data_IF_151357727961
#
_entry.id   IF_151357727961
#
_cell.length_a   1.000
_cell.length_b   1.000
_cell.length_c   1.000
_cell.angle_alpha   90.00
_cell.angle_beta   90.00
_cell.angle_gamma   90.00
#
_symmetry.space_group_name_H-M   'P 1'
#
loop_
_entity.id
_entity.type
_entity.pdbx_description
1 polymer ?
#
# COMPACT_ATOMS: atom_id res chain seq x y z
N UNK A 1 21.09 14.83 21.85
CA UNK A 1 21.51 16.34 22.60
C UNK A 1 19.92 17.05 23.79
N UNK A 2 21.27 16.96 24.91
CA UNK A 2 19.77 17.24 25.67
C UNK A 2 19.27 18.75 25.53
N UNK A 3 18.37 18.69 26.41
CA UNK A 3 17.59 20.36 26.15
C UNK A 3 18.52 21.58 26.59
N UNK A 4 19.69 21.05 28.06
CA UNK A 4 20.32 22.00 28.07
C UNK A 4 21.37 23.00 27.37
N UNK A 5 21.98 21.32 26.72
CA UNK A 5 23.05 22.11 25.82
C UNK A 5 22.08 22.21 24.22
N UNK A 6 21.37 22.35 23.82
CA UNK A 6 20.55 22.95 22.46
C UNK A 6 20.13 24.75 23.45
N UNK A 7 19.56 24.79 24.46
CA UNK A 7 19.40 25.59 24.89
C UNK A 7 20.48 26.73 25.16
N UNK A 8 21.89 26.28 25.30
CA UNK A 8 23.27 26.66 24.98
C UNK A 8 23.55 27.11 24.11
N UNK A 9 23.28 26.40 22.82
CA UNK A 9 23.56 26.61 21.80
C UNK A 9 22.99 27.55 20.82
N UNK A 10 21.60 27.49 21.11
CA UNK A 10 20.69 28.68 20.74
C UNK A 10 20.72 30.26 21.45
N UNK A 11 21.59 29.89 22.19
CA UNK A 11 21.69 31.73 23.23
C UNK A 11 23.00 31.93 22.18
N UNK A 12 24.19 31.02 21.98
CA UNK A 12 25.32 31.52 21.60
C UNK A 12 25.35 31.90 20.20
N UNK A 13 24.25 31.19 19.39
CA UNK A 13 23.95 31.71 17.76
C UNK A 13 23.28 32.90 18.23
N UNK A 14 22.46 33.39 18.80
CA UNK A 14 22.13 34.37 19.56
C UNK A 14 22.45 35.29 19.11
N UNK A 15 23.75 35.49 19.82
CA UNK A 15 25.12 36.24 20.36
C UNK A 15 25.80 36.24 19.07
N UNK A 16 26.23 35.05 18.62
CA UNK A 16 27.02 35.28 17.08
C UNK A 16 26.19 36.15 16.08
N UNK A 17 24.95 36.37 15.93
CA UNK A 17 24.00 36.87 14.96
C UNK A 17 23.97 38.49 15.36
N UNK A 18 24.68 38.60 16.13
CA UNK A 18 24.67 40.44 17.07
C UNK A 18 23.49 40.33 18.13
N UNK A 19 22.50 39.79 18.22
CA UNK A 19 22.07 40.00 19.15
C UNK A 19 21.72 39.70 20.34
N UNK A 20 21.14 40.22 21.21
CA UNK A 20 21.14 40.01 22.96
C UNK A 20 20.15 38.99 23.44
N UNK A 21 21.08 37.96 24.28
CA UNK A 21 20.34 36.60 24.48
C UNK A 21 19.10 37.45 25.87
N UNK A 22 17.88 36.90 25.48
CA UNK A 22 16.74 37.63 26.24
C UNK A 22 17.15 36.96 27.64
N UNK A 23 16.42 37.87 28.57
CA UNK A 23 15.96 37.35 30.02
C UNK A 23 15.37 36.21 30.38
N UNK A 24 14.37 35.78 29.32
CA UNK A 24 14.01 34.63 29.06
C UNK A 24 14.74 33.57 28.73
N UNK A 25 15.85 33.52 27.99
CA UNK A 25 16.41 32.38 27.45
C UNK A 25 17.25 32.54 28.46
N UNK A 26 17.85 32.85 29.27
CA UNK A 26 18.75 32.75 30.22
C UNK A 26 17.79 32.10 31.33
N UNK A 27 16.80 32.14 31.66
CA UNK A 27 16.38 31.87 32.51
C UNK A 27 15.85 30.01 32.33
N UNK A 28 15.15 30.06 31.16
CA UNK A 28 15.02 28.79 30.35
C UNK A 28 16.50 27.74 30.50
N UNK A 29 17.66 29.21 30.75
CA UNK A 29 18.89 27.44 30.54
C UNK A 29 19.48 27.40 32.08
N UNK A 30 19.33 28.04 33.12
CA UNK A 30 19.69 27.80 34.23
C UNK A 30 17.82 26.96 35.04
N UNK A 31 17.31 27.26 34.56
CA UNK A 31 16.17 25.79 34.51
C UNK A 31 16.11 24.91 34.24
N UNK A 32 16.33 24.82 33.12
CA UNK A 32 17.17 23.20 32.59
C UNK A 32 18.53 22.83 32.95
N UNK A 33 19.17 23.56 33.26
CA UNK A 33 20.21 23.07 34.16
C UNK A 33 20.05 22.25 35.54
N UNK A 34 19.16 22.82 36.26
CA UNK A 34 18.53 22.60 37.72
C UNK A 34 17.81 21.46 37.38
N UNK A 35 16.92 21.23 36.12
CA UNK A 35 16.22 20.06 36.30
C UNK A 35 17.33 18.69 35.63
N UNK A 36 18.52 19.02 35.27
CA UNK A 36 19.41 17.94 34.75
C UNK A 36 20.27 17.63 36.08
N UNK A 37 20.35 18.51 37.38
CA UNK A 37 21.00 18.12 38.43
C UNK A 37 19.87 17.09 39.39
N UNK A 38 18.37 17.42 39.03
CA UNK A 38 17.12 16.92 40.15
C UNK A 38 15.70 16.94 39.10
N UNK A 39 16.33 15.71 38.24
CA UNK A 39 15.15 15.50 37.56
C UNK A 39 13.64 15.16 38.33
N UNK A 40 12.90 16.33 38.54
CA UNK A 40 11.89 16.06 39.42
C UNK A 40 10.98 17.03 38.60
N UNK A 41 9.46 16.39 39.42
CA UNK A 41 8.19 16.67 38.37
C UNK A 41 8.67 18.16 38.29
N UNK A 42 8.38 18.82 39.55
CA UNK A 42 8.82 20.14 40.02
C UNK A 42 9.27 21.05 39.61
N UNK A 43 10.53 20.53 38.95
CA UNK A 43 11.98 20.96 38.30
C UNK A 43 11.53 20.93 36.58
N UNK A 44 10.65 20.01 36.03
CA UNK A 44 10.44 19.81 34.58
C UNK A 44 10.06 21.22 34.12
N UNK A 45 9.95 22.18 34.51
CA UNK A 45 8.58 23.65 34.05
C UNK A 45 9.03 24.64 34.89
N UNK A 46 9.09 25.58 34.17
CA UNK A 46 9.24 26.92 34.60
C UNK A 46 8.23 28.06 34.00
N UNK A 47 7.45 28.83 34.95
CA UNK A 47 6.85 30.15 34.60
C UNK A 47 7.44 31.46 34.37
N UNK A 48 6.88 32.08 33.31
CA UNK A 48 7.45 33.34 33.02
C UNK A 48 6.22 34.02 33.89
N UNK A 49 6.28 35.02 34.24
CA UNK A 49 5.59 36.19 35.47
C UNK A 49 5.97 37.20 34.10
N UNK A 50 4.80 37.70 33.55
CA UNK A 50 4.38 39.13 32.82
C UNK A 50 2.85 38.76 32.19
N UNK A 51 3.13 39.78 31.37
CA UNK A 51 1.47 40.61 31.35
C UNK A 51 0.78 38.99 29.85
N UNK A 52 1.80 38.21 29.76
CA UNK A 52 1.42 36.64 29.12
C UNK A 52 2.43 36.18 29.64
N UNK A 53 1.56 35.41 30.44
CA UNK A 53 2.03 34.55 30.99
C UNK A 53 1.99 33.21 30.60
N UNK A 54 3.78 32.70 30.30
CA UNK A 54 4.05 31.60 29.57
C UNK A 54 4.58 30.71 30.59
N UNK A 55 4.65 29.76 30.36
CA UNK A 55 4.46 28.01 30.66
C UNK A 55 5.52 27.42 29.52
N UNK A 56 6.84 26.53 30.24
CA UNK A 56 7.62 26.43 29.40
C UNK A 56 8.40 25.13 29.86
N UNK A 57 8.50 24.02 29.27
CA UNK A 57 8.66 22.82 29.88
C UNK A 57 10.58 22.78 29.87
N UNK A 58 11.48 22.35 30.66
CA UNK A 58 13.01 22.06 30.88
C UNK A 58 13.34 21.17 30.86
N UNK A 59 12.57 19.65 30.93
CA UNK A 59 12.98 18.42 31.44
C UNK A 59 13.49 18.32 29.72
N UNK A 60 14.24 17.32 29.88
CA UNK A 60 15.00 16.92 28.71
C UNK A 60 14.47 15.42 28.13
N UNK A 61 13.64 15.30 27.33
CA UNK A 61 13.12 14.32 27.08
C UNK A 61 12.73 13.62 25.68
N UNK A 62 13.53 12.14 25.40
CA UNK A 62 13.73 11.84 24.01
C UNK A 62 12.24 11.20 23.73
N UNK A 63 11.82 11.82 22.26
CA UNK A 63 9.96 11.23 22.29
C UNK A 63 10.67 9.96 21.91
N UNK A 64 11.73 9.82 21.49
CA UNK A 64 11.78 8.39 20.45
C UNK A 64 11.11 7.33 21.53
N UNK A 65 11.94 7.45 23.12
CA UNK A 65 12.32 6.56 23.80
C UNK A 65 10.40 6.37 24.39
N UNK A 66 9.57 7.45 24.58
CA UNK A 66 8.57 7.73 25.17
C UNK A 66 7.75 6.82 24.23
N UNK A 67 7.67 7.14 22.83
CA UNK A 67 6.72 6.72 21.89
C UNK A 67 7.27 5.09 20.96
N UNK A 68 7.87 4.83 21.21
CA UNK A 68 9.09 4.25 20.15
C UNK A 68 9.40 2.94 21.09
N UNK A 69 8.93 1.72 20.45
CA UNK A 69 9.12 0.77 21.06
C UNK A 69 10.73 0.13 20.50
N UNK A 70 11.41 -0.40 21.34
CA UNK A 70 12.81 -1.17 20.76
C UNK A 70 12.71 -2.01 20.11
N UNK A 71 11.46 -2.71 20.34
CA UNK A 71 11.39 -4.01 19.17
C UNK A 71 9.73 -4.12 19.35
N UNK A 72 9.19 -5.08 17.83
CA UNK A 72 8.14 -5.19 17.29
C UNK A 72 7.39 -6.53 17.59
N UNK A 73 6.67 -7.11 18.00
CA UNK A 73 6.52 -8.71 17.71
C UNK A 73 5.81 -9.27 16.45
N UNK A 74 6.35 -9.58 15.78
CA UNK A 74 5.69 -10.59 14.38
C UNK A 74 5.56 -11.91 14.50
N UNK A 75 4.19 -12.38 14.32
CA UNK A 75 3.93 -13.89 14.16
C UNK A 75 3.58 -14.42 13.03
N UNK A 76 3.92 -15.33 12.63
CA UNK A 76 3.07 -15.92 11.10
C UNK A 76 3.37 -17.50 11.45
N UNK A 77 2.48 -17.50 11.14
CA UNK A 77 1.59 -18.96 10.99
C UNK A 77 1.83 -19.93 9.50
N UNK A 78 1.78 -20.76 8.85
CA UNK A 78 1.42 -21.21 7.77
C UNK A 78 1.32 -22.92 7.82
N UNK A 79 0.01 -23.44 7.41
CA UNK A 79 0.21 -24.56 7.34
C UNK A 79 -0.10 -24.84 5.23
N UNK A 80 0.07 -26.06 4.83
CA UNK A 80 -0.19 -26.59 3.42
C UNK A 80 -0.22 -28.09 4.05
N UNK A 81 -0.84 -28.55 2.91
CA UNK A 81 -1.52 -29.73 2.75
C UNK A 81 -1.58 -29.81 1.07
N UNK A 82 -0.40 -31.34 0.39
CA UNK A 82 -0.54 -31.25 -1.04
C UNK A 82 -0.53 -32.78 -1.63
N UNK A 83 -1.20 -33.21 -2.34
CA UNK A 83 -1.35 -34.65 -2.54
C UNK A 83 -2.13 -34.99 -3.70
N UNK A 84 -2.30 -36.24 -4.20
CA UNK A 84 -2.55 -36.62 -5.15
C UNK A 84 -2.38 -37.72 -5.93
N UNK A 85 -2.71 -37.92 -7.34
CA UNK A 85 -2.31 -39.09 -8.10
C UNK A 85 -1.69 -38.71 -9.58
N UNK A 86 -1.33 -39.40 -10.70
CA UNK A 86 -0.88 -39.26 -11.61
C UNK A 86 -1.68 -38.35 -11.96
N UNK A 87 -3.39 -38.49 -11.97
CA UNK A 87 -4.39 -37.74 -13.20
C UNK A 87 -4.79 -36.14 -12.26
N UNK A 88 -4.44 -36.75 -10.68
CA UNK A 88 -4.85 -34.79 -9.94
C UNK A 88 -4.19 -34.92 -9.21
N UNK A 89 -4.09 -33.66 -9.01
CA UNK A 89 -3.18 -33.06 -7.77
C UNK A 89 -4.15 -32.02 -7.37
N UNK A 90 -3.70 -31.69 -5.91
CA UNK A 90 -4.18 -30.59 -5.21
C UNK A 90 -3.26 -29.87 -4.42
N UNK A 91 -3.38 -28.35 -3.89
CA UNK A 91 -2.46 -28.25 -3.01
C UNK A 91 -3.48 -27.22 -2.26
N UNK A 92 -3.14 -26.91 -0.86
CA UNK A 92 -4.27 -26.09 -0.30
C UNK A 92 -3.28 -25.35 0.99
N UNK A 93 -3.52 -24.21 0.86
CA UNK A 93 -1.64 -23.55 1.90
C UNK A 93 -3.22 -22.47 2.73
N UNK A 94 -2.93 -22.86 4.41
CA UNK A 94 -3.51 -21.25 5.02
C UNK A 94 -2.20 -20.29 6.08
N UNK A 95 -2.38 -19.33 5.45
CA UNK A 95 -1.26 -18.42 6.57
C UNK A 95 -2.18 -17.39 7.19
N UNK A 96 -1.43 -16.91 8.21
CA UNK A 96 -1.90 -16.01 9.18
C UNK A 96 -0.97 -14.78 9.58
N UNK A 97 -0.71 -14.11 9.79
CA UNK A 97 -0.05 -12.76 10.00
C UNK A 97 -0.57 -11.62 11.11
N UNK A 98 0.11 -11.99 11.91
CA UNK A 98 -0.08 -10.85 12.95
C UNK A 98 1.37 -9.84 13.33
N UNK A 99 1.22 -8.82 13.04
CA UNK A 99 2.19 -7.84 13.71
C UNK A 99 1.63 -6.14 13.92
N UNK A 100 2.02 -6.25 15.13
CA UNK A 100 2.07 -4.92 15.80
C UNK A 100 2.76 -4.09 15.61
N UNK A 101 2.92 -2.84 15.23
CA UNK A 101 3.40 -1.60 15.08
C UNK A 101 4.54 -0.72 16.07
N UNK A 102 5.27 0.11 15.68
CA UNK A 102 6.21 0.77 16.72
C UNK A 102 5.71 1.34 17.88
N UNK A 103 4.63 1.81 17.87
CA UNK A 103 4.37 3.19 19.50
C UNK A 103 3.66 1.84 19.77
N UNK A 104 4.02 3.16 21.00
CA UNK A 104 3.89 2.52 22.67
C UNK A 104 2.52 2.10 23.21
N UNK A 105 1.86 3.76 22.91
CA UNK A 105 0.54 3.93 22.73
C UNK A 105 -0.35 3.97 21.58
N UNK A 106 -1.05 3.22 22.13
CA UNK A 106 -2.69 2.96 20.92
C UNK A 106 -1.88 2.16 19.73
N UNK A 107 -0.95 1.33 20.03
CA UNK A 107 -0.46 0.41 19.36
C UNK A 107 -0.97 0.32 17.98
N UNK A 108 -0.15 0.34 16.22
CA UNK A 108 -0.74 0.17 15.38
C UNK A 108 -0.68 -1.73 15.21
N UNK A 109 -1.10 -2.12 14.31
CA UNK A 109 -1.41 -3.50 14.30
C UNK A 109 -2.09 -3.39 12.94
N UNK A 110 -1.11 -5.28 12.62
CA UNK A 110 -1.57 -5.59 11.02
C UNK A 110 -1.85 -7.31 11.31
N UNK A 111 -3.44 -6.89 10.86
CA UNK A 111 -3.93 -9.19 11.02
C UNK A 111 -3.67 -9.18 9.44
N UNK A 112 -3.15 -10.02 8.86
CA UNK A 112 -3.24 -10.63 7.88
C UNK A 112 -3.93 -12.10 7.24
N UNK A 113 -4.78 -12.44 6.63
CA UNK A 113 -5.05 -13.73 6.07
C UNK A 113 -5.14 -13.84 5.07
N UNK A 114 -4.17 -15.17 4.44
CA UNK A 114 -4.00 -15.72 3.33
C UNK A 114 -4.27 -17.00 3.13
N UNK A 115 -5.30 -17.86 2.07
CA UNK A 115 -5.85 -19.10 1.55
C UNK A 115 -5.96 -19.26 0.09
N UNK A 116 -5.16 -20.20 0.02
CA UNK A 116 -4.44 -20.42 -1.62
C UNK A 116 -4.87 -21.99 -1.39
N UNK A 117 -5.72 -22.29 -2.66
CA UNK A 117 -6.20 -23.67 -3.26
C UNK A 117 -6.03 -23.56 -4.55
N UNK A 118 -5.31 -24.77 -5.13
CA UNK A 118 -5.10 -25.43 -6.71
C UNK A 118 -5.72 -26.75 -6.48
N UNK A 119 -6.02 -27.19 -8.07
CA UNK A 119 -6.19 -28.33 -8.57
C UNK A 119 -5.78 -28.38 -9.89
N UNK A 120 -4.66 -29.57 -9.81
CA UNK A 120 -4.75 -29.76 -11.13
C UNK A 120 -5.49 -31.44 -11.64
N UNK A 121 -6.19 -31.58 -12.58
CA UNK A 121 -6.81 -32.50 -12.84
C UNK A 121 -7.00 -32.92 -14.14
N UNK A 122 -6.64 -34.39 -14.54
CA UNK A 122 -6.89 -35.03 -16.22
C UNK A 122 -8.25 -35.64 -16.15
N UNK A 123 -9.41 -34.99 -16.35
CA UNK A 123 -10.45 -35.67 -15.90
C UNK A 123 -10.72 -36.75 -17.04
N UNK A 124 -10.42 -36.69 -18.28
CA UNK A 124 -10.23 -37.36 -18.95
C UNK A 124 -8.58 -37.69 -20.06
N UNK A 125 -8.48 -38.31 -20.94
CA UNK A 125 -6.88 -38.22 -21.67
C UNK A 125 -7.26 -36.62 -22.40
N UNK A 126 -8.22 -36.45 -22.97
CA UNK A 126 -8.51 -35.43 -24.11
C UNK A 126 -8.77 -34.10 -23.12
N UNK A 127 -9.41 -34.05 -21.49
CA UNK A 127 -9.69 -32.52 -20.91
C UNK A 127 -9.22 -33.01 -19.98
N UNK A 128 -8.46 -31.56 -19.10
CA UNK A 128 -7.76 -31.00 -18.55
C UNK A 128 -8.60 -29.88 -17.97
N UNK A 129 -8.34 -29.93 -15.93
CA UNK A 129 -8.42 -28.37 -15.90
C UNK A 129 -7.43 -28.15 -14.75
N UNK A 130 -7.09 -26.94 -14.59
CA UNK A 130 -6.85 -26.43 -13.62
C UNK A 130 -7.69 -25.52 -13.35
N UNK A 131 -7.73 -25.20 -11.81
CA UNK A 131 -8.47 -24.42 -11.03
C UNK A 131 -7.90 -24.00 -9.23
N UNK A 132 -7.57 -22.44 -9.27
CA UNK A 132 -7.09 -22.09 -8.52
C UNK A 132 -7.90 -20.64 -7.69
N UNK A 133 -7.44 -20.74 -6.49
CA UNK A 133 -9.00 -19.85 -5.52
C UNK A 133 -7.71 -19.48 -4.74
N UNK A 134 -7.31 -18.16 -4.80
CA UNK A 134 -6.37 -17.29 -3.68
C UNK A 134 -7.71 -16.42 -3.22
N UNK A 135 -7.73 -16.26 -1.43
CA UNK A 135 -7.91 -15.25 -1.07
C UNK A 135 -7.09 -14.54 -0.17
N UNK A 136 -7.10 -13.21 0.34
CA UNK A 136 -5.97 -12.45 0.89
C UNK A 136 -7.27 -11.59 1.47
N UNK A 137 -6.95 -11.47 3.67
CA UNK A 137 -7.61 -10.14 3.92
C UNK A 137 -6.61 -9.64 4.88
N UNK A 138 -6.07 -8.35 5.01
CA UNK A 138 -5.26 -7.63 5.76
C UNK A 138 -6.36 -6.27 6.06
N UNK A 139 -5.87 -6.20 7.42
CA UNK A 139 -6.89 -5.13 8.30
C UNK A 139 -5.30 -4.77 9.13
N UNK A 140 -5.37 -3.11 8.82
CA UNK A 140 -4.60 -2.50 9.52
C UNK A 140 -4.85 -1.06 10.55
N UNK A 141 -5.21 -1.31 11.39
CA UNK A 141 -5.28 -0.19 12.65
C UNK A 141 -4.22 0.64 13.17
N UNK A 142 -4.08 1.42 12.64
CA UNK A 142 -3.23 2.36 13.27
C UNK A 142 -3.58 3.95 14.10
N UNK A 143 -2.97 4.99 14.76
CA UNK A 143 -3.11 6.33 15.14
C UNK A 143 -3.17 6.96 13.83
N UNK A 144 -3.89 8.22 13.56
CA UNK A 144 -3.97 8.50 13.21
C UNK A 144 -3.54 10.52 13.49
N UNK A 145 -2.57 10.76 12.53
CA UNK A 145 -2.44 12.25 13.24
C UNK A 145 -3.20 13.08 11.97
N UNK A 146 -3.49 14.15 12.40
CA UNK A 146 -4.28 15.21 12.00
C UNK A 146 -3.15 15.34 10.33
N UNK A 147 -3.78 15.83 9.58
CA UNK A 147 -2.99 16.26 8.32
C UNK A 147 -2.24 17.53 8.19
N UNK A 148 -2.86 18.36 8.73
CA UNK A 148 -2.22 19.50 8.92
C UNK A 148 -1.04 19.77 10.07
N UNK A 149 -0.89 18.60 10.70
CA UNK A 149 0.66 18.45 11.55
C UNK A 149 1.76 17.63 11.03
N UNK A 150 1.46 17.15 9.77
CA UNK A 150 2.33 16.26 9.00
C UNK A 150 2.36 14.63 9.74
N UNK A 151 3.25 13.91 9.39
CA UNK A 151 3.52 12.37 9.67
C UNK A 151 3.92 12.64 11.48
N UNK A 152 4.01 11.44 12.44
CA UNK A 152 4.05 11.28 13.78
C UNK A 152 5.55 11.36 13.40
N UNK A 153 6.30 11.08 12.63
CA UNK A 153 7.81 10.88 12.71
C UNK A 153 8.29 12.32 11.96
N UNK A 154 7.54 12.93 11.14
CA UNK A 154 7.83 14.57 11.19
C UNK A 154 7.92 14.75 12.48
N UNK A 155 7.32 15.14 13.28
CA UNK A 155 6.09 15.36 14.83
C UNK A 155 7.51 15.06 15.98
N UNK A 156 7.97 14.00 15.45
CA UNK A 156 9.27 13.19 16.67
C UNK A 156 10.70 14.09 16.22
N UNK A 157 10.62 13.80 15.15
CA UNK A 157 12.06 14.87 14.61
C UNK A 157 11.85 16.15 14.33
N UNK A 158 11.00 16.77 14.64
CA UNK A 158 10.91 18.18 14.16
C UNK A 158 11.16 19.18 15.22
N UNK A 159 10.79 18.80 16.34
CA UNK A 159 10.80 19.40 18.13
C UNK A 159 11.64 18.34 19.07
N UNK A 160 12.61 18.04 19.25
CA UNK A 160 12.71 16.98 20.30
C UNK A 160 13.03 17.55 21.69
N UNK A 161 12.83 19.05 22.04
CA UNK A 161 12.61 19.67 22.78
C UNK A 161 11.42 20.65 24.05
N UNK A 162 10.49 20.82 22.42
CA UNK A 162 9.13 21.48 22.56
C UNK A 162 8.44 21.20 22.82
N UNK A 163 8.37 19.23 22.56
CA UNK A 163 7.16 18.73 22.96
C UNK A 163 7.35 17.84 24.16
N UNK A 164 7.46 18.37 25.22
CA UNK A 164 7.08 17.29 26.24
C UNK A 164 6.05 16.37 26.19
N UNK A 165 6.83 15.32 26.43
CA UNK A 165 5.95 13.76 26.43
C UNK A 165 5.01 13.81 27.83
N UNK A 166 4.44 14.64 28.69
CA UNK A 166 4.11 14.55 29.85
C UNK A 166 2.30 15.57 30.00
N UNK A 167 1.75 14.86 31.13
CA UNK A 167 0.75 15.44 31.23
C UNK A 167 0.89 16.78 32.27
N UNK A 168 0.21 17.38 31.97
CA UNK A 168 0.67 19.08 32.52
C UNK A 168 -0.56 18.90 33.80
N UNK A 169 0.33 18.94 34.84
CA UNK A 169 -0.79 19.29 35.99
C UNK A 169 -0.99 21.27 36.29
N UNK A 170 -2.54 20.81 35.97
CA UNK A 170 -3.35 21.91 35.97
C UNK A 170 -2.82 22.53 37.64
N UNK A 171 -3.07 23.80 38.02
CA UNK A 171 -3.23 24.60 39.04
C UNK A 171 -3.89 23.51 40.18
N UNK A 172 -3.41 23.73 41.65
CA UNK A 172 -4.86 22.79 42.40
C UNK A 172 -5.87 23.07 42.61
N UNK A 173 -6.11 24.50 41.77
CA UNK A 173 -7.18 25.46 42.08
C UNK A 173 -8.03 25.23 40.71
N UNK A 174 -7.35 24.35 39.90
CA UNK A 174 -8.25 24.06 38.25
C UNK A 174 -8.99 23.01 38.21
N UNK A 175 -10.36 23.45 37.88
CA UNK A 175 -11.43 22.16 37.65
C UNK A 175 -10.89 20.91 36.65
N UNK A 176 -10.05 21.59 36.32
CA UNK A 176 -9.91 20.29 34.45
C UNK A 176 -8.78 19.21 35.17
N UNK A 177 -8.24 19.26 36.08
CA UNK A 177 -7.20 18.93 36.81
C UNK A 177 -5.84 18.00 35.57
N UNK A 178 -5.38 17.16 35.16
CA UNK A 178 -4.23 16.49 34.33
C UNK A 178 -4.71 16.85 32.98
N UNK A 179 -4.07 17.46 32.27
CA UNK A 179 -4.04 17.71 30.63
C UNK A 179 -3.10 17.64 29.69
N UNK A 180 -3.26 17.20 28.66
CA UNK A 180 -1.92 17.25 27.80
C UNK A 180 -1.89 18.70 27.11
N UNK A 181 -0.79 18.90 26.82
CA UNK A 181 -0.06 19.49 26.39
C UNK A 181 -0.52 19.47 24.30
N UNK A 182 -0.30 20.09 23.62
CA UNK A 182 -0.44 19.46 22.49
C UNK A 182 1.29 18.86 21.87
N UNK A 183 1.41 18.10 22.36
CA UNK A 183 2.28 16.93 21.83
C UNK A 183 1.83 15.63 21.27
N UNK A 184 3.00 14.81 21.14
CA UNK A 184 3.28 13.33 20.51
C UNK A 184 2.09 12.36 21.06
N UNK A 185 2.41 12.22 22.25
CA UNK A 185 1.99 11.43 23.77
C UNK A 185 0.22 11.98 23.48
N UNK A 186 -0.03 12.80 23.50
CA UNK A 186 -1.50 12.87 23.75
C UNK A 186 -2.33 13.03 22.39
N UNK A 187 -1.48 13.09 21.00
CA UNK A 187 -2.00 12.91 20.16
C UNK A 187 -2.67 11.02 19.53
N UNK A 188 -1.44 10.61 20.10
CA UNK A 188 -1.22 8.74 20.63
C UNK A 188 -2.47 8.25 20.85
N UNK A 189 -2.28 9.13 22.38
CA UNK A 189 -3.48 8.28 23.29
C UNK A 189 -4.55 9.10 22.82
N UNK A 190 -5.34 10.30 22.80
CA UNK A 190 -6.90 10.88 22.38
C UNK A 190 -6.76 11.43 21.06
N UNK A 191 -5.70 10.91 20.05
CA UNK A 191 -5.84 11.19 18.94
C UNK A 191 -6.65 10.84 18.11
N UNK A 192 -6.85 10.94 16.76
CA UNK A 192 -7.51 10.52 15.44
C UNK A 192 -6.95 8.41 15.31
N UNK A 193 -8.10 7.74 14.85
CA UNK A 193 -7.93 6.64 14.80
C UNK A 193 -8.10 6.39 13.19
N UNK A 194 -7.42 5.44 12.68
CA UNK A 194 -7.57 4.67 11.41
C UNK A 194 -7.83 3.41 10.83
N UNK A 195 -8.69 2.57 10.43
CA UNK A 195 -8.53 1.12 10.35
C UNK A 195 -8.53 1.36 8.69
N UNK A 196 -8.05 0.18 8.17
CA UNK A 196 -7.92 0.13 6.37
C UNK A 196 -8.35 -1.65 6.78
N UNK A 197 -9.19 -1.90 6.05
CA UNK A 197 -9.20 -3.43 5.37
C UNK A 197 -9.24 -3.48 3.95
N UNK A 198 -8.32 -4.64 3.44
CA UNK A 198 -8.24 -4.91 1.95
C UNK A 198 -8.56 -5.69 2.14
N UNK A 199 -9.64 -6.63 1.08
CA UNK A 199 -9.88 -7.99 0.79
C UNK A 199 -9.83 -8.00 -0.63
N UNK A 200 -8.74 -8.97 -1.19
CA UNK A 200 -8.53 -9.74 -2.48
C UNK A 200 -8.59 -10.76 -2.32
N UNK A 201 -9.24 -11.18 -3.86
CA UNK A 201 -9.65 -12.67 -4.32
C UNK A 201 -9.41 -12.60 -5.88
N UNK A 202 -8.85 -13.71 -5.78
CA UNK A 202 -8.84 -14.52 -7.31
C UNK A 202 -9.59 -16.20 -7.32
N UNK A 203 -10.36 -15.79 -8.96
CA UNK A 203 -11.10 -17.40 -8.67
C UNK A 203 -10.42 -17.59 -10.27
N UNK A 204 -9.79 -18.34 -10.48
CA UNK A 204 -9.25 -19.20 -11.96
C UNK A 204 -9.80 -20.42 -11.96
N UNK A 205 -10.37 -20.62 -13.38
CA UNK A 205 -10.54 -21.79 -13.81
C UNK A 205 -9.66 -21.99 -15.52
N UNK A 206 -9.33 -23.02 -15.91
CA UNK A 206 -8.08 -23.33 -17.14
C UNK A 206 -8.52 -24.31 -17.85
N UNK A 207 -9.51 -24.59 -18.52
CA UNK A 207 -9.96 -26.00 -19.13
C UNK A 207 -8.73 -26.12 -20.29
N UNK A 208 -8.45 -27.33 -20.72
CA UNK A 208 -7.20 -27.45 -22.26
C UNK A 208 -8.79 -28.99 -22.79
N UNK A 209 -8.92 -28.92 -23.48
CA UNK A 209 -9.15 -29.69 -24.81
C UNK A 209 -8.12 -30.20 -25.45
N UNK A 210 -7.76 -31.37 -25.67
CA UNK A 210 -6.85 -31.90 -26.82
C UNK A 210 -7.88 -32.76 -27.69
N UNK A 211 -7.90 -32.14 -29.10
CA UNK A 211 -8.55 -32.54 -29.83
C UNK A 211 -7.86 -33.77 -30.68
N UNK A 212 -6.30 -33.77 -31.07
CA UNK A 212 -5.76 -34.47 -31.70
C UNK A 212 -3.80 -34.00 -31.21
N UNK A 213 -3.41 -34.96 -31.64
CA UNK A 213 -1.93 -35.11 -31.41
C UNK A 213 -1.50 -33.50 -32.25
N UNK A 214 -0.67 -32.34 -31.51
CA UNK A 214 -0.18 -31.63 -31.41
C UNK A 214 -1.04 -30.35 -31.87
N UNK A 215 -2.91 -30.58 -31.30
CA UNK A 215 -3.50 -29.32 -31.34
C UNK A 215 -4.46 -29.75 -30.18
N UNK A 216 -4.61 -28.08 -29.43
CA UNK A 216 -5.53 -28.31 -28.16
C UNK A 216 -6.43 -27.11 -28.00
N UNK A 217 -7.15 -26.84 -28.05
CA UNK A 217 -7.68 -25.55 -27.27
C UNK A 217 -7.78 -25.51 -25.69
N UNK A 218 -7.46 -24.05 -25.34
CA UNK A 218 -7.12 -23.64 -24.38
C UNK A 218 -8.34 -22.04 -23.97
N UNK A 219 -8.96 -22.38 -22.74
CA UNK A 219 -9.88 -21.70 -22.11
C UNK A 219 -9.30 -21.16 -20.83
N UNK A 220 -9.36 -19.51 -20.65
CA UNK A 220 -8.51 -19.51 -19.30
C UNK A 220 -9.66 -17.98 -18.97
N UNK A 221 -10.57 -18.57 -17.76
CA UNK A 221 -11.43 -17.54 -16.96
C UNK A 221 -10.63 -17.13 -15.87
N UNK A 222 -10.91 -15.63 -15.40
CA UNK A 222 -10.51 -15.21 -13.84
C UNK A 222 -11.32 -14.00 -13.78
N UNK A 223 -11.62 -14.04 -12.22
CA UNK A 223 -12.52 -13.36 -11.75
C UNK A 223 -11.63 -12.93 -10.61
N UNK A 224 -11.73 -11.50 -10.23
CA UNK A 224 -10.58 -10.85 -9.06
C UNK A 224 -11.52 -9.60 -8.26
N UNK A 225 -12.48 -10.22 -7.17
CA UNK A 225 -13.00 -9.15 -6.94
C UNK A 225 -11.61 -7.91 -5.81
N UNK A 226 -11.65 -7.19 -5.70
CA UNK A 226 -11.44 -6.24 -4.47
C UNK A 226 -11.92 -5.38 -3.77
N UNK A 227 -11.86 -5.46 -2.25
CA UNK A 227 -12.43 -4.43 -1.56
C UNK A 227 -11.70 -3.84 -0.74
N UNK A 228 -12.00 -2.25 -0.78
CA UNK A 228 -11.02 -1.78 0.70
C UNK A 228 -12.04 -0.44 1.22
N UNK A 229 -12.00 -1.07 2.59
CA UNK A 229 -12.43 -0.26 3.70
C UNK A 229 -11.66 0.63 4.03
N UNK A 230 -12.09 1.64 4.40
CA UNK A 230 -11.20 2.48 5.17
C UNK A 230 -12.32 3.24 5.95
N UNK A 231 -11.88 3.34 7.47
CA UNK A 231 -12.41 4.12 8.66
C UNK A 231 -11.73 5.07 9.03
N UNK A 232 -12.34 6.94 9.13
CA UNK A 232 -11.59 7.22 10.20
C UNK A 232 -12.03 8.26 11.06
N UNK A 233 -11.47 8.35 11.90
CA UNK A 233 -12.10 8.79 13.43
C UNK A 233 -11.55 10.13 13.67
N UNK A 234 -11.79 11.10 13.97
CA UNK A 234 -10.59 12.37 14.34
C UNK A 234 -12.18 12.95 15.67
N UNK A 235 -11.47 12.21 17.38
CA UNK A 235 -12.48 13.85 18.24
C UNK A 235 -12.17 14.61 18.15
N UNK A 236 -12.72 15.35 18.74
CA UNK A 236 -12.33 16.75 19.29
C UNK A 236 -11.61 16.51 20.49
N UNK A 237 -10.06 17.26 20.61
CA UNK A 237 -9.60 16.99 21.41
C UNK A 237 -9.36 18.67 22.00
N UNK A 238 -9.33 18.23 23.63
CA UNK A 238 -8.84 19.47 24.44
C UNK A 238 -7.35 19.83 24.87
N UNK A 239 -6.40 20.38 24.77
CA UNK A 239 -5.18 20.61 25.24
C UNK A 239 -5.02 22.39 26.01
N UNK A 240 -3.95 22.01 26.29
CA UNK A 240 -3.60 23.33 27.32
C UNK A 240 -2.30 24.24 26.82
N UNK A 241 -2.69 25.30 25.87
CA UNK A 241 -1.47 25.57 25.39
C UNK A 241 -0.41 26.34 26.67
N UNK A 242 0.74 26.86 26.18
CA UNK A 242 1.83 27.56 26.67
C UNK A 242 1.19 29.08 28.10
N UNK A 243 0.39 28.85 28.19
CA UNK A 243 -0.69 29.80 29.38
C UNK A 243 -1.01 29.20 29.96
N UNK A 244 -0.31 29.29 31.51
CA UNK A 244 -0.84 28.73 32.65
C UNK A 244 -2.64 29.28 32.92
N UNK A 245 -2.83 29.97 32.23
CA UNK A 245 -3.80 31.03 32.45
C UNK A 245 -4.84 30.17 32.19
N UNK A 246 -4.74 28.62 32.28
CA UNK A 246 -6.48 27.98 31.71
C UNK A 246 -6.63 28.33 30.33
N UNK A 247 -6.25 28.34 29.52
CA UNK A 247 -6.61 28.61 28.23
C UNK A 247 -6.28 27.13 27.57
N UNK A 248 -7.46 26.52 27.40
CA UNK A 248 -8.05 25.10 27.15
C UNK A 248 -8.11 25.43 25.26
N UNK A 249 -7.70 24.89 24.26
CA UNK A 249 -8.00 25.11 23.11
C UNK A 249 -8.25 23.67 22.44
N UNK A 250 -8.96 23.69 21.23
CA UNK A 250 -9.36 22.34 20.70
C UNK A 250 -8.86 22.35 19.72
N UNK A 251 -8.43 20.82 19.29
CA UNK A 251 -7.68 20.56 17.83
C UNK A 251 -9.12 20.05 17.06
N UNK A 252 -9.74 20.11 16.36
CA UNK A 252 -10.39 19.27 14.99
C UNK A 252 -11.74 19.47 15.85
N UNK A 253 -12.05 20.75 15.84
CA UNK A 253 -13.01 21.11 16.21
C UNK A 253 -13.91 21.67 14.99
N UNK A 254 -15.17 21.23 14.13
CA UNK A 254 -15.73 19.88 14.80
C UNK A 254 -15.13 18.63 14.76
N UNK A 255 -15.69 17.59 15.42
CA UNK A 255 -14.90 16.24 15.58
C UNK A 255 -15.39 15.68 14.26
N UNK A 256 -14.90 14.66 13.39
CA UNK A 256 -15.33 14.36 12.24
C UNK A 256 -15.21 12.69 12.28
N UNK A 257 -16.12 11.97 11.44
CA UNK A 257 -15.82 10.70 10.54
C UNK A 257 -16.03 10.38 9.31
N UNK A 258 -15.11 9.67 8.60
CA UNK A 258 -15.08 9.15 7.42
C UNK A 258 -15.13 8.16 7.14
N UNK A 259 -16.05 7.34 6.73
CA UNK A 259 -15.78 5.84 6.34
C UNK A 259 -15.88 5.90 4.89
N UNK A 260 -15.78 5.04 4.12
CA UNK A 260 -14.90 4.71 2.63
C UNK A 260 -15.20 3.22 2.28
N UNK A 261 -15.69 3.22 1.30
CA UNK A 261 -15.73 1.54 0.70
C UNK A 261 -15.45 1.65 -1.28
N UNK A 262 -14.34 0.74 -1.39
CA UNK A 262 -14.18 0.93 -2.99
C UNK A 262 -14.26 -0.84 -2.60
N UNK A 263 -15.05 -0.72 -4.08
CA UNK A 263 -15.44 -1.90 -4.59
C UNK A 263 -14.71 -2.49 -6.11
N UNK A 264 -14.27 -2.93 -6.15
CA UNK A 264 -13.74 -3.22 -7.76
C UNK A 264 -13.77 -4.54 -8.32
N UNK A 265 -14.41 -5.11 -9.78
CA UNK A 265 -14.21 -6.05 -9.97
C UNK A 265 -13.59 -6.21 -11.45
N UNK A 266 -12.57 -6.88 -11.39
CA UNK A 266 -11.76 -7.21 -12.61
C UNK A 266 -12.02 -9.29 -13.38
N UNK A 267 -12.31 -9.24 -14.46
CA UNK A 267 -12.56 -10.06 -15.11
C UNK A 267 -11.80 -10.24 -16.17
N UNK A 268 -11.58 -11.80 -16.60
CA UNK A 268 -10.58 -11.84 -18.01
C UNK A 268 -10.84 -13.26 -18.25
N UNK A 269 -11.21 -13.18 -19.89
CA UNK A 269 -11.53 -14.43 -20.45
C UNK A 269 -10.74 -14.50 -21.93
N UNK A 270 -10.01 -15.93 -21.59
CA UNK A 270 -8.89 -15.93 -22.82
C UNK A 270 -9.70 -17.54 -23.51
N UNK A 271 -9.69 -17.55 -24.87
CA UNK A 271 -10.00 -18.81 -25.32
C UNK A 271 -9.42 -18.63 -26.73
N UNK A 272 -7.99 -19.93 -27.00
CA UNK A 272 -7.41 -19.91 -27.80
C UNK A 272 -7.15 -21.11 -28.40
N UNK A 273 -6.82 -21.50 -29.82
CA UNK A 273 -6.63 -22.82 -30.65
C UNK A 273 -4.79 -22.95 -29.60
N UNK A 274 -4.08 -23.93 -29.63
CA UNK A 274 -2.57 -23.92 -29.97
C UNK A 274 -2.40 -25.45 -30.78
N UNK A 275 -1.60 -25.36 -31.63
CA UNK A 275 -1.10 -25.97 -32.27
C UNK A 275 1.11 -26.27 -32.32
N UNK A 276 1.24 -27.21 -32.35
CA UNK A 276 2.36 -27.62 -31.84
C UNK A 276 3.08 -28.86 -32.72
N UNK A 277 3.67 -28.70 -33.81
CA UNK A 277 4.12 -30.37 -34.18
C UNK A 277 5.25 -30.00 -35.22
N UNK A 278 5.89 -31.18 -35.38
CA UNK A 278 7.34 -31.17 -35.78
C UNK A 278 6.90 -32.03 -37.17
N UNK A 279 7.35 -31.56 -38.38
CA UNK A 279 7.49 -32.60 -39.81
C UNK A 279 8.71 -32.53 -40.52
N UNK A 280 9.11 -33.56 -39.75
CA UNK A 280 10.95 -33.73 -40.61
C UNK A 280 11.45 -32.43 -39.86
N UNK A 281 12.31 -32.08 -40.36
CA UNK A 281 12.91 -30.50 -40.67
C UNK A 281 12.28 -29.59 -40.32
N UNK A 282 10.68 -29.42 -40.29
CA UNK A 282 9.75 -28.19 -40.14
C UNK A 282 9.29 -27.99 -38.48
N UNK A 283 9.37 -27.62 -37.97
CA UNK A 283 8.79 -27.30 -36.82
C UNK A 283 8.05 -26.56 -36.95
N UNK A 284 6.55 -26.43 -36.49
CA UNK A 284 5.26 -25.20 -36.92
C UNK A 284 5.04 -25.26 -35.17
N UNK A 285 4.61 -23.91 -34.88
CA UNK A 285 3.96 -23.31 -33.23
C UNK A 285 3.14 -22.44 -33.98
N UNK A 286 1.81 -22.44 -33.74
CA UNK A 286 0.51 -21.44 -33.58
C UNK A 286 -0.10 -21.61 -32.77
N UNK A 287 -0.31 -20.33 -32.62
CA UNK A 287 -1.76 -19.66 -31.70
C UNK A 287 -2.49 -18.41 -32.12
N UNK A 288 -3.99 -19.19 -32.23
CA UNK A 288 -4.69 -18.32 -32.13
C UNK A 288 -6.20 -17.58 -31.39
N UNK A 289 -6.01 -16.76 -31.08
CA UNK A 289 -7.21 -16.56 -29.78
C UNK A 289 -8.11 -15.71 -29.90
N UNK A 290 -9.06 -15.19 -28.98
CA UNK A 290 -9.67 -14.62 -28.17
C UNK A 290 -9.04 -13.54 -26.80
N UNK A 291 -9.17 -12.60 -26.45
CA UNK A 291 -8.92 -12.46 -25.09
C UNK A 291 -10.43 -10.83 -25.09
N UNK A 292 -10.65 -11.22 -23.90
CA UNK A 292 -11.98 -9.92 -23.22
C UNK A 292 -11.13 -9.81 -22.33
N UNK A 293 -11.13 -8.86 -21.33
CA UNK A 293 -10.97 -8.52 -20.24
C UNK A 293 -12.42 -6.81 -19.91
N UNK A 294 -12.83 -7.01 -18.49
CA UNK A 294 -13.50 -6.03 -18.43
C UNK A 294 -13.33 -5.31 -16.92
N UNK A 295 -13.15 -4.19 -16.47
CA UNK A 295 -12.81 -3.65 -15.11
C UNK A 295 -14.40 -2.70 -14.58
N UNK A 296 -14.59 -3.11 -13.73
CA UNK A 296 -15.64 -2.12 -12.64
C UNK A 296 -14.88 -1.89 -11.53
N UNK A 297 -15.65 -0.43 -10.89
CA UNK A 297 -14.88 0.34 -10.16
C UNK A 297 -16.14 1.06 -9.68
N UNK A 298 -16.52 1.09 -8.07
CA UNK A 298 -17.15 1.88 -7.25
C UNK A 298 -16.74 2.37 -6.11
N UNK A 299 -16.87 3.60 -5.81
CA UNK A 299 -16.32 4.55 -4.58
C UNK A 299 -17.28 4.91 -3.69
N UNK A 300 -17.94 4.48 -2.85
CA UNK A 300 -18.76 5.25 -1.90
C UNK A 300 -18.37 5.73 -0.51
N UNK A 301 -18.42 6.53 -0.30
CA UNK A 301 -18.00 6.82 1.06
C UNK A 301 -19.16 8.24 1.96
N UNK A 302 -18.65 8.59 2.72
CA UNK A 302 -19.62 9.42 3.64
C UNK A 302 -18.62 9.91 4.69
N UNK A 303 -18.74 11.53 5.19
CA UNK A 303 -18.32 11.96 5.85
C UNK A 303 -19.20 12.71 7.12
N UNK A 304 -18.74 12.79 8.48
CA UNK A 304 -19.87 13.53 9.18
C UNK A 304 -18.66 14.26 10.23
N UNK A 305 -19.77 15.34 11.01
CA UNK A 305 -19.14 15.83 11.70
C UNK A 305 -19.73 16.37 12.81
N UNK A 306 -19.49 16.52 14.28
CA UNK A 306 -19.63 16.46 15.55
C UNK A 306 -20.18 15.30 15.90
N UNK A 307 -19.08 14.53 16.33
CA UNK A 307 -19.28 13.25 16.81
C UNK A 307 -19.87 13.28 18.38
N UNK A 308 -20.85 12.37 18.87
CA UNK A 308 -21.97 12.85 19.87
C UNK A 308 -20.92 11.86 20.76
N UNK A 309 -20.51 10.49 20.78
CA UNK A 309 -19.74 9.84 21.76
C UNK A 309 -18.91 9.38 20.97
N UNK A 310 -17.32 9.26 21.43
CA UNK A 310 -16.33 8.66 20.64
C UNK A 310 -16.29 7.28 20.55
N UNK A 311 -16.84 6.57 22.00
CA UNK A 311 -17.21 5.23 21.92
C UNK A 311 -17.05 4.56 20.84
N UNK A 312 -18.26 5.35 19.83
CA UNK A 312 -19.44 4.23 18.81
C UNK A 312 -19.64 5.47 18.14
N UNK A 313 -18.42 5.36 17.38
CA UNK A 313 -18.20 6.27 16.43
C UNK A 313 -18.79 5.99 15.04
N UNK A 314 -19.88 6.69 14.89
CA UNK A 314 -20.64 6.11 13.60
C UNK A 314 -21.22 7.38 13.12
N UNK A 315 -21.95 7.36 11.35
CA UNK A 315 -21.78 8.36 11.07
C UNK A 315 -23.28 8.80 11.06
N UNK A 316 -24.55 7.88 11.88
CA UNK A 316 -25.79 8.82 12.32
C UNK A 316 -25.92 9.12 13.56
N UNK A 317 -24.41 8.98 14.06
CA UNK A 317 -24.61 9.48 15.92
C UNK A 317 -23.27 10.81 15.77
N UNK A 318 -24.26 11.72 14.90
CA UNK A 318 -22.97 13.00 14.45
C UNK A 318 -24.23 14.26 14.53
N UNK A 319 -23.99 15.56 15.04
CA UNK A 319 -25.19 16.49 14.82
C UNK A 319 -24.68 17.58 13.79
N UNK A 320 -23.23 17.57 13.21
CA UNK A 320 -22.89 18.56 12.35
C UNK A 320 -23.28 17.77 11.30
N UNK A 321 -22.39 18.69 10.24
CA UNK A 321 -22.71 18.38 8.61
C UNK A 321 -22.03 17.10 8.08
N UNK A 322 -22.56 16.11 7.41
CA UNK A 322 -22.68 15.14 6.30
C UNK A 322 -22.55 15.57 4.99
N UNK A 323 -21.65 14.70 4.85
CA UNK A 323 -21.38 15.03 3.18
C UNK A 323 -21.36 13.50 2.58
N UNK A 324 -22.01 12.86 1.68
CA UNK A 324 -21.67 11.81 0.93
C UNK A 324 -20.75 11.94 -0.80
N UNK A 325 -20.36 11.17 -0.69
CA UNK A 325 -19.30 10.80 -2.34
C UNK A 325 -19.50 9.45 -2.67
N UNK A 326 -19.97 9.14 -4.12
CA UNK A 326 -19.73 7.94 -5.24
C UNK A 326 -19.24 8.59 -6.34
N UNK A 327 -18.55 7.48 -6.43
CA UNK A 327 -18.23 7.94 -8.00
C UNK A 327 -17.72 6.32 -8.53
N UNK A 328 -17.88 6.19 -9.99
CA UNK A 328 -18.09 4.58 -10.41
C UNK A 328 -17.59 4.77 -11.67
N UNK A 329 -16.62 4.06 -12.66
CA UNK A 329 -16.44 3.58 -13.70
C UNK A 329 -15.95 2.39 -14.27
N UNK A 330 -16.06 2.60 -15.67
CA UNK A 330 -15.37 1.17 -15.74
C UNK A 330 -14.51 0.86 -17.22
N UNK A 331 -14.04 0.11 -17.33
CA UNK A 331 -13.74 -0.07 -18.93
C UNK A 331 -13.66 -1.61 -19.52
N UNK A 332 -13.35 -1.71 -20.90
CA UNK A 332 -13.34 -3.04 -21.50
C UNK A 332 -12.06 -3.32 -22.07
N UNK A 333 -11.61 -4.17 -22.46
CA UNK A 333 -10.89 -4.46 -23.43
C UNK A 333 -10.92 -5.72 -24.31
N UNK A 334 -11.12 -6.01 -25.95
CA UNK A 334 -11.26 -7.13 -26.31
C UNK A 334 -10.43 -7.51 -27.13
N UNK A 335 -9.72 -8.20 -27.82
CA UNK A 335 -8.62 -8.39 -28.80
C UNK A 335 -8.79 -9.90 -29.09
N UNK A 336 -8.49 -10.09 -30.81
CA UNK A 336 -7.82 -11.65 -31.49
C UNK A 336 -6.68 -10.78 -31.23
N UNK A 337 -5.77 -12.67 -31.08
CA UNK A 337 -4.36 -12.24 -31.39
C UNK A 337 -4.08 -13.75 -31.86
N UNK A 338 -3.00 -13.89 -33.10
CA UNK A 338 -2.34 -14.90 -33.32
C UNK A 338 -1.06 -14.83 -33.64
N UNK A 339 -0.58 -15.71 -33.22
CA UNK A 339 1.39 -16.05 -32.97
C UNK A 339 1.36 -16.96 -34.07
N UNK A 340 2.35 -17.33 -35.01
CA UNK A 340 3.13 -18.25 -35.58
C UNK A 340 4.40 -18.24 -35.63
N UNK A 341 5.68 -19.61 -34.93
CA UNK A 341 6.61 -20.06 -34.75
C UNK A 341 7.17 -21.09 -36.09
N UNK A 342 8.09 -20.76 -36.79
CA UNK A 342 8.57 -21.83 -37.45
C UNK A 342 9.72 -21.73 -37.87
N UNK A 343 10.30 -23.56 -37.45
CA UNK A 343 11.74 -23.07 -37.26
C UNK A 343 11.85 -24.18 -38.31
N UNK A 344 13.09 -24.08 -39.13
CA UNK A 344 13.37 -25.11 -40.26
C UNK A 344 14.81 -26.02 -39.49
N UNK A 345 14.52 -26.76 -39.96
CA UNK A 345 16.44 -27.51 -39.44
C UNK A 345 16.68 -27.02 -38.39
N UNK A 346 16.02 -26.75 -36.89
CA UNK A 346 16.76 -26.27 -36.10
C UNK A 346 17.50 -24.98 -36.00
N UNK A 347 17.62 -24.46 -37.22
CA UNK A 347 19.03 -23.37 -37.58
C UNK A 347 18.30 -22.16 -38.15
N UNK A 348 17.21 -21.92 -38.53
CA UNK A 348 16.34 -20.63 -39.02
C UNK A 348 15.12 -20.25 -38.45
N UNK A 349 15.24 -19.86 -37.70
CA UNK A 349 13.87 -19.77 -36.89
C UNK A 349 12.88 -18.21 -37.49
N UNK A 350 11.47 -18.47 -37.39
CA UNK A 350 10.58 -17.27 -38.00
C UNK A 350 9.76 -17.22 -36.67
N UNK A 351 9.34 -15.95 -36.41
CA UNK A 351 8.28 -15.83 -35.53
C UNK A 351 7.41 -14.41 -36.12
N UNK A 352 5.85 -14.71 -36.23
CA UNK A 352 5.60 -13.65 -36.45
C UNK A 352 3.86 -14.00 -35.03
N UNK A 353 3.75 -12.36 -34.72
CA UNK A 353 2.84 -11.42 -33.65
C UNK A 353 1.81 -11.14 -34.63
N UNK A 354 0.60 -10.80 -33.71
CA UNK A 354 -0.30 -9.77 -34.02
C UNK A 354 -1.58 -9.82 -33.57
N UNK A 355 -2.30 -8.95 -33.27
CA UNK A 355 -2.82 -8.85 -32.14
C UNK A 355 -3.47 -7.08 -32.83
N UNK A 356 -5.27 -7.71 -32.29
CA UNK A 356 -6.01 -6.56 -33.18
C UNK A 356 -6.53 -6.28 -31.86
N UNK A 357 -6.69 -5.37 -31.18
CA UNK A 357 -6.92 -5.51 -29.88
C UNK A 357 -7.86 -3.57 -29.59
N UNK A 358 -9.25 -3.61 -29.20
CA UNK A 358 -9.75 -2.26 -29.20
C UNK A 358 -9.80 -2.31 -27.39
N UNK A 359 -10.08 -1.28 -26.92
CA UNK A 359 -10.38 -0.62 -25.68
C UNK A 359 -11.69 0.16 -25.62
N UNK A 360 -12.61 0.50 -24.95
CA UNK A 360 -13.73 1.90 -24.34
C UNK A 360 -12.80 2.93 -24.31
N UNK A 361 -11.68 2.92 -24.05
CA UNK A 361 -11.03 4.25 -23.25
C UNK A 361 -11.52 5.57 -24.44
N UNK A 362 -10.88 4.78 -26.05
CA UNK A 362 -10.52 5.47 -27.05
C UNK A 362 -12.18 5.93 -27.36
N UNK A 363 -12.62 6.92 -28.54
CA UNK A 363 -13.84 7.11 -29.06
C UNK A 363 -14.44 5.70 -29.97
N UNK A 364 -15.59 5.55 -30.83
CA UNK A 364 -15.91 4.20 -31.50
C UNK A 364 -15.07 4.11 -32.92
N UNK A 365 -14.26 5.01 -33.08
CA UNK A 365 -13.35 5.00 -34.84
C UNK A 365 -12.08 4.62 -34.56
N UNK A 366 -11.94 5.05 -33.43
CA UNK A 366 -10.33 4.91 -32.90
C UNK A 366 -9.92 3.49 -31.98
N UNK A 367 -10.87 2.85 -31.47
CA UNK A 367 -10.92 1.90 -30.40
C UNK A 367 -9.90 0.67 -30.75
N UNK A 368 -10.01 -0.14 -32.08
CA UNK A 368 -8.67 -1.09 -32.43
C UNK A 368 -7.92 -0.76 -33.32
N UNK A 369 -7.06 -1.35 -32.81
CA UNK A 369 -5.69 -0.88 -33.40
C UNK A 369 -4.88 -2.43 -34.14
N UNK A 370 -4.02 -2.88 -34.72
CA UNK A 370 -3.46 -3.62 -35.31
C UNK A 370 -2.33 -3.46 -34.49
N UNK A 371 -1.27 -4.56 -34.67
CA UNK A 371 -0.01 -4.60 -33.39
C UNK A 371 0.42 -5.78 -34.38
N UNK A 372 1.42 -5.79 -34.84
CA UNK A 372 2.13 -6.64 -35.63
C UNK A 372 3.44 -6.67 -34.57
N UNK A 373 3.97 -7.85 -35.10
CA UNK A 373 5.73 -7.87 -35.21
C UNK A 373 5.99 -9.05 -35.46
N UNK A 374 7.60 -9.53 -35.38
CA UNK A 374 8.20 -9.85 -36.49
C UNK A 374 9.30 -10.57 -35.71
N UNK A 375 10.21 -11.42 -35.77
CA UNK A 375 11.54 -11.58 -35.37
C UNK A 375 12.08 -12.77 -36.28
N UNK A 376 12.81 -12.95 -36.80
CA UNK A 376 14.19 -13.76 -37.48
C UNK A 376 15.10 -14.01 -36.59
N UNK A 377 15.42 -15.27 -36.59
CA UNK A 377 16.84 -15.49 -36.08
C UNK A 377 17.19 -16.66 -36.61
N UNK A 378 18.97 -16.73 -36.04
CA UNK A 378 19.51 -17.84 -37.24
C UNK A 378 21.18 -18.44 -35.96
N UNK A 379 20.94 -19.97 -35.89
CA UNK A 379 21.68 -20.61 -35.47
C UNK A 379 22.93 -20.77 -36.47
N UNK A 380 23.82 -20.08 -36.45
CA UNK A 380 24.78 -20.07 -36.85
C UNK A 380 25.87 -21.05 -36.70
N UNK A 381 25.81 -21.18 -35.71
CA UNK A 381 26.56 -22.34 -34.74
C UNK A 381 26.20 -23.67 -35.59
N UNK A 382 25.19 -23.84 -35.90
CA UNK A 382 24.35 -25.12 -36.67
C UNK A 382 24.94 -25.37 -37.61
N UNK A 383 25.46 -24.48 -38.61
CA UNK A 383 25.87 -24.69 -40.22
C UNK A 383 27.43 -25.83 -40.17
N UNK A 384 26.84 -26.06 -40.98
CA UNK A 384 28.49 -27.45 -41.12
C UNK A 384 29.57 -26.80 -41.40
N UNK A 385 29.72 -25.17 -41.75
CA UNK A 385 30.76 -24.77 -42.37
C UNK A 385 31.25 -23.65 -40.83
N UNK A 386 30.41 -24.14 -39.86
CA UNK A 386 31.33 -23.25 -38.66
C UNK A 386 31.13 -24.52 -37.81
N UNK A 387 30.16 -25.44 -37.48
CA UNK A 387 30.10 -26.72 -36.29
C UNK A 387 31.61 -27.67 -36.96
N UNK A 388 31.82 -27.77 -38.45
CA UNK A 388 33.26 -28.23 -38.50
C UNK A 388 34.38 -27.77 -38.85
N UNK A 389 34.20 -26.66 -38.91
CA UNK A 389 35.58 -25.56 -38.39
C UNK A 389 36.08 -25.18 -37.31
N UNK A 390 34.99 -24.56 -36.54
CA UNK A 390 35.08 -23.93 -35.28
C UNK A 390 34.60 -24.73 -33.78
N UNK A 391 35.16 -25.66 -33.77
CA UNK A 391 34.77 -26.82 -32.91
C UNK A 391 35.10 -26.29 -31.06
N UNK A 392 35.61 -24.74 -31.08
CA UNK A 392 35.01 -24.18 -29.49
C UNK A 392 33.94 -23.25 -29.57
N UNK A 393 32.96 -23.13 -30.82
CA UNK A 393 32.10 -22.79 -30.62
C UNK A 393 30.68 -23.08 -30.82
N UNK A 394 30.24 -23.38 -29.68
CA UNK A 394 29.19 -24.48 -28.74
C UNK A 394 27.92 -23.46 -29.13
N UNK A 395 27.70 -22.16 -29.39
CA UNK A 395 26.20 -21.57 -29.74
C UNK A 395 26.15 -20.38 -30.11
N UNK A 396 25.97 -20.04 -31.36
CA UNK A 396 26.05 -18.66 -32.02
C UNK A 396 25.09 -18.46 -32.91
N UNK A 397 23.47 -17.19 -32.21
CA UNK A 397 22.59 -17.00 -32.73
C UNK A 397 22.60 -15.95 -33.28
N UNK A 398 22.17 -15.27 -34.49
CA UNK A 398 21.85 -13.93 -34.78
C UNK A 398 20.21 -13.90 -35.06
N UNK A 399 20.05 -13.14 -33.98
CA UNK A 399 18.60 -12.05 -33.79
C UNK A 399 18.34 -10.92 -34.69
N UNK A 400 17.13 -10.89 -35.03
CA UNK A 400 16.69 -9.40 -35.37
C UNK A 400 15.18 -9.70 -34.91
N UNK A 401 14.68 -8.82 -34.76
CA UNK A 401 12.73 -8.44 -34.19
C UNK A 401 12.22 -7.01 -34.47
N UNK A 402 11.10 -6.58 -34.97
CA UNK A 402 10.79 -5.44 -35.53
C UNK A 402 9.05 -5.44 -34.95
N UNK A 403 8.73 -4.50 -33.52
CA UNK A 403 7.49 -4.61 -33.79
C UNK A 403 6.51 -3.68 -32.97
N UNK A 404 5.25 -3.38 -33.54
CA UNK A 404 4.50 -1.93 -33.04
C UNK A 404 3.66 -1.97 -31.85
N UNK A 405 3.78 -1.44 -30.93
CA UNK A 405 3.08 -1.91 -29.30
C UNK A 405 2.17 -0.56 -29.56
N UNK A 406 1.21 -0.49 -28.43
CA UNK A 406 0.24 0.46 -28.22
C UNK A 406 0.11 0.96 -26.75
N UNK A 407 -0.38 1.95 -25.97
CA UNK A 407 -0.47 2.24 -25.05
C UNK A 407 -2.00 2.85 -25.22
N UNK A 408 -2.66 1.76 -23.86
CA UNK A 408 -3.93 2.36 -23.82
C UNK A 408 -4.11 3.01 -22.33
N UNK A 409 -3.11 3.58 -21.70
CA UNK A 409 -3.00 4.03 -20.02
C UNK A 409 -3.16 5.88 -20.35
N UNK A 410 -4.76 5.98 -20.50
CA UNK A 410 -5.39 6.73 -20.44
C UNK A 410 -6.32 6.76 -19.74
N UNK A 411 -6.88 8.08 -19.39
CA UNK A 411 -7.84 8.23 -18.56
C UNK A 411 -9.56 7.72 -19.27
N UNK A 412 -10.41 7.43 -18.11
CA UNK A 412 -11.37 6.93 -18.70
C UNK A 412 -12.34 8.18 -19.34
N UNK A 413 -13.01 7.87 -20.62
CA UNK A 413 -13.84 9.50 -20.66
C UNK A 413 -12.83 10.48 -21.42
N UNK A 414 -12.05 10.57 -21.68
CA UNK A 414 -11.00 11.42 -22.13
C UNK A 414 -11.01 12.26 -23.67
N UNK A 415 -12.16 11.75 -24.07
CA UNK A 415 -12.81 12.42 -25.58
C UNK A 415 -14.17 12.99 -25.79
#
# INVERSE_FOLDING_TARGET
>A
MDAYTLQLAENERTEWTGNSVSDWSMQLLEAKKKWMENPTAENAWIYQQGSTSKFSWVSSMNPFEEVVRDWTPLQKHTASISGGTAKSRYYLSLGYQHQEGMYKINTDKQNRFNGLMSIDSEITKWFKVNAKISYNVSNLDEPYINPQKGSLWSAMMGEPERNVCAPVKTAATDPLGEMWTDNIIGWLAYGATKETKRTNAVFSINPTITLMDGLSLKGEFSYRPNEYYYKEVVPTREYVVDNWTSTVKTHTDPSSILEQVTHSDYYTINAYANFDKTFGKHYVGAVAGFNQEWYTYRYTGAKAQGILTPNIPVINATTGNQYAYDSAEHWAIRGAFARVNYIFNDRYLFEFNGRYDGTSRFRKEDRFKFFPSFSAGWRVSEESFIKNNLTWLDNLKLRASWGSLGNQNVSNYAY
#
